data_IF_543041973506
#
_entry.id   IF_543041973506
#
_cell.length_a   1.000
_cell.length_b   1.000
_cell.length_c   1.000
_cell.angle_alpha   90.00
_cell.angle_beta   90.00
_cell.angle_gamma   90.00
#
_symmetry.space_group_name_H-M   'P 1'
#
loop_
_entity.id
_entity.type
_entity.pdbx_description
1 polymer ?
#
# COMPACT_ATOMS: atom_id res chain seq x y z
N UNK A 1 2.37 4.42 -18.12
CA UNK A 1 1.69 3.18 -18.04
C UNK A 1 0.36 2.79 -18.68
N UNK A 2 -0.30 3.28 -18.05
CA UNK A 2 -1.93 3.53 -18.09
C UNK A 2 -2.35 4.69 -19.75
N UNK A 3 -1.63 5.60 -19.50
CA UNK A 3 -2.18 6.22 -19.91
C UNK A 3 -1.30 6.14 -21.47
N UNK A 4 -0.89 5.06 -21.54
CA UNK A 4 -0.27 4.11 -22.90
C UNK A 4 -1.00 3.41 -23.67
N UNK A 5 -2.43 3.08 -23.38
CA UNK A 5 -2.84 2.31 -24.11
C UNK A 5 -3.31 1.00 -22.92
N UNK A 6 -2.19 0.77 -21.95
CA UNK A 6 -2.19 -0.05 -21.24
C UNK A 6 -3.83 -1.08 -20.44
N UNK A 7 -4.18 -1.47 -20.12
CA UNK A 7 -5.10 -1.92 -19.30
C UNK A 7 -4.84 -3.37 -18.85
N UNK A 8 -5.24 -3.61 -17.49
CA UNK A 8 -5.26 -4.07 -16.42
C UNK A 8 -6.25 -5.57 -16.59
N UNK A 9 -6.16 -6.39 -16.61
CA UNK A 9 -6.90 -7.90 -17.07
C UNK A 9 -7.47 -8.87 -15.87
N UNK A 10 -6.48 -9.14 -15.23
CA UNK A 10 -6.65 -9.45 -13.58
C UNK A 10 -5.64 -9.07 -12.80
N UNK A 11 -6.20 -9.08 -11.65
CA UNK A 11 -5.26 -8.39 -10.45
C UNK A 11 -5.39 -9.36 -9.15
N UNK A 12 -4.52 -10.17 -8.36
CA UNK A 12 -4.92 -10.35 -7.04
C UNK A 12 -4.73 -8.63 -6.35
N UNK A 13 -5.28 -9.01 -5.58
CA UNK A 13 -5.15 -7.47 -4.51
C UNK A 13 -4.00 -8.14 -3.20
N UNK A 14 -3.75 -7.11 -2.37
CA UNK A 14 -2.38 -7.29 -1.57
C UNK A 14 -3.13 -8.86 -0.32
N UNK A 15 -1.61 -9.49 -0.86
CA UNK A 15 -1.32 -10.39 -0.29
C UNK A 15 0.19 -10.66 0.58
N UNK A 16 0.27 -11.14 1.79
CA UNK A 16 1.33 -11.59 2.49
C UNK A 16 2.49 -12.65 1.33
N UNK A 17 3.70 -12.35 1.07
CA UNK A 17 4.65 -13.08 0.80
C UNK A 17 4.92 -14.28 1.38
N UNK A 18 5.00 -16.24 0.69
CA UNK A 18 5.33 -16.93 1.53
C UNK A 18 6.05 -17.57 0.97
N UNK A 19 7.56 -18.40 1.39
CA UNK A 19 7.94 -19.59 0.54
C UNK A 19 8.10 -20.94 1.57
N UNK A 20 8.48 -21.67 1.10
CA UNK A 20 9.23 -22.85 1.57
C UNK A 20 10.69 -22.75 1.87
N UNK A 21 11.23 -21.94 2.05
CA UNK A 21 12.54 -21.08 2.21
C UNK A 21 13.06 -20.90 3.86
N UNK A 22 13.99 -20.67 4.32
CA UNK A 22 14.79 -20.15 5.20
C UNK A 22 14.71 -18.62 5.02
N UNK A 23 14.31 -18.02 6.06
CA UNK A 23 14.24 -16.28 6.41
C UNK A 23 13.53 -15.80 4.66
N UNK A 24 12.14 -16.42 5.00
CA UNK A 24 11.37 -15.85 4.14
C UNK A 24 10.88 -14.06 4.06
N UNK A 25 11.25 -13.43 3.07
CA UNK A 25 10.88 -11.59 3.40
C UNK A 25 9.86 -11.05 3.65
N UNK A 26 9.37 -10.72 4.98
CA UNK A 26 8.80 -9.79 5.10
C UNK A 26 7.66 -8.81 4.38
N UNK A 27 7.47 -8.94 3.47
CA UNK A 27 6.62 -8.32 2.51
C UNK A 27 5.28 -8.25 1.85
N UNK A 28 4.44 -7.29 1.50
CA UNK A 28 3.16 -8.13 0.63
C UNK A 28 3.30 -7.73 -0.77
N UNK A 29 2.58 -8.71 -1.24
CA UNK A 29 2.45 -8.40 -3.05
C UNK A 29 1.48 -7.96 -3.68
N UNK A 30 1.54 -7.82 -4.82
CA UNK A 30 0.51 -7.67 -5.93
C UNK A 30 0.61 -8.35 -7.08
N UNK A 31 -0.39 -9.44 -7.81
CA UNK A 31 -0.25 -9.65 -8.93
C UNK A 31 -0.83 -8.95 -10.12
N UNK A 32 -0.23 -8.49 -11.16
CA UNK A 32 -1.17 -7.33 -11.92
C UNK A 32 -0.67 -8.26 -13.56
N UNK A 33 -1.65 -8.63 -14.35
CA UNK A 33 -1.83 -8.92 -15.92
C UNK A 33 -2.54 -8.02 -16.36
N UNK A 34 -1.84 -7.16 -17.46
CA UNK A 34 -1.82 -6.14 -18.14
C UNK A 34 -1.44 -6.08 -19.84
N UNK A 35 -2.04 -5.46 -20.69
CA UNK A 35 -2.12 -5.78 -21.93
C UNK A 35 -2.60 -4.40 -22.29
N UNK A 36 -1.98 -4.34 -24.15
CA UNK A 36 -2.30 -3.59 -25.17
C UNK A 36 -4.01 -3.40 -25.47
N UNK A 37 -4.29 -4.47 -24.90
CA UNK A 37 -6.20 -4.28 -25.41
C UNK A 37 -7.19 -4.69 -24.51
N UNK A 38 -8.19 -4.75 -24.85
CA UNK A 38 -9.22 -4.89 -23.20
C UNK A 38 -9.63 -6.04 -23.77
N UNK A 39 -9.60 -6.98 -22.23
CA UNK A 39 -10.74 -7.88 -22.17
C UNK A 39 -12.10 -7.61 -22.02
N UNK A 40 -13.07 -7.97 -22.19
CA UNK A 40 -14.54 -7.84 -22.22
C UNK A 40 -14.76 -8.25 -20.34
N UNK A 41 -14.22 -8.79 -20.22
CA UNK A 41 -14.50 -9.02 -18.54
C UNK A 41 -13.13 -9.42 -17.96
N UNK A 42 -12.71 -8.07 -16.72
CA UNK A 42 -11.31 -8.64 -16.20
C UNK A 42 -11.95 -9.15 -15.11
N UNK A 43 -10.61 -9.74 -13.86
CA UNK A 43 -10.50 -10.49 -13.28
C UNK A 43 -10.29 -9.69 -11.69
N UNK A 44 -10.65 -9.64 -10.22
CA UNK A 44 -9.84 -9.21 -9.05
C UNK A 44 -10.29 -10.33 -8.08
N UNK A 45 -8.85 -10.62 -7.96
CA UNK A 45 -9.25 -12.18 -6.59
C UNK A 45 -8.56 -11.00 -5.41
N UNK A 46 -9.59 -10.89 -4.15
CA UNK A 46 -9.24 -10.70 -3.14
C UNK A 46 -9.11 -11.58 -2.24
N UNK A 47 -8.61 -11.02 -1.05
CA UNK A 47 -8.04 -11.95 -0.14
C UNK A 47 -9.07 -11.25 1.53
N UNK A 48 -9.75 -12.41 2.59
CA UNK A 48 -9.89 -12.30 3.99
C UNK A 48 -9.25 -11.32 4.51
N UNK A 49 -7.94 -11.95 5.13
CA UNK A 49 -6.89 -11.66 5.38
C UNK A 49 -5.86 -11.93 4.69
N UNK A 50 -4.62 -10.99 4.69
CA UNK A 50 -3.02 -10.73 4.11
C UNK A 50 -2.53 -12.41 3.56
N UNK A 51 -2.94 -13.04 4.96
CA UNK A 51 -1.96 -14.55 4.91
C UNK A 51 -3.25 -15.88 3.88
N UNK A 52 -4.64 -15.67 3.82
CA UNK A 52 -5.47 -16.46 3.63
C UNK A 52 -5.39 -16.83 1.99
N UNK A 53 -5.72 -17.68 1.60
CA UNK A 53 -5.92 -18.10 0.07
C UNK A 53 -6.76 -16.66 -0.65
N UNK A 54 -6.45 -16.61 -1.71
CA UNK A 54 -7.37 -15.97 -2.84
C UNK A 54 -9.60 -16.20 -2.89
N UNK A 55 -10.06 -15.40 -2.64
CA UNK A 55 -11.11 -15.64 -2.87
C UNK A 55 -11.26 -15.89 -4.27
N UNK A 56 -13.00 -16.43 -4.44
CA UNK A 56 -13.07 -16.36 -6.02
C UNK A 56 -13.33 -14.95 -6.67
N UNK A 57 -13.02 -15.13 -7.64
CA UNK A 57 -12.31 -13.90 -8.73
C UNK A 57 -14.12 -13.57 -8.78
N UNK A 58 -14.00 -11.85 -8.45
CA UNK A 58 -15.02 -11.09 -8.90
C UNK A 58 -14.60 -10.79 -10.42
N UNK A 59 -15.83 -10.44 -11.35
CA UNK A 59 -15.58 -10.45 -12.45
C UNK A 59 -16.15 -9.18 -12.48
N UNK A 60 -15.12 -8.10 -13.55
CA UNK A 60 -15.52 -6.22 -13.44
C UNK A 60 -15.14 -6.08 -15.04
N UNK A 61 -16.27 -4.84 -14.87
CA UNK A 61 -15.82 -4.22 -16.04
C UNK A 61 -14.26 -3.72 -16.67
N UNK A 62 -13.69 -2.64 -15.44
CA UNK A 62 -12.64 -2.66 -15.56
C UNK A 62 -11.66 -2.45 -14.38
N UNK A 63 -10.71 -2.76 -14.23
CA UNK A 63 -9.49 -2.33 -13.10
C UNK A 63 -9.01 -1.17 -13.34
N UNK A 64 -8.93 -0.73 -12.38
CA UNK A 64 -8.34 0.76 -12.08
C UNK A 64 -6.69 0.60 -11.28
N UNK A 65 -6.04 2.08 -11.23
CA UNK A 65 -4.64 1.47 -11.37
C UNK A 65 -3.90 1.17 -9.62
N UNK A 66 -5.63 1.32 -8.40
CA UNK A 66 -5.51 0.92 -7.40
C UNK A 66 -6.37 -0.74 -7.27
N UNK A 67 -6.09 -1.25 -8.15
CA UNK A 67 -6.58 -2.76 -7.86
C UNK A 67 -8.36 -2.94 -7.43
N UNK A 68 -8.82 -1.82 -7.93
CA UNK A 68 -10.57 -2.06 -7.27
C UNK A 68 -11.31 -1.89 -8.91
N UNK A 69 -12.34 -2.11 -8.82
CA UNK A 69 -13.49 -1.99 -9.82
C UNK A 69 -14.23 -0.53 -9.56
N UNK A 70 -13.67 0.54 -10.14
CA UNK A 70 -13.86 1.91 -10.09
C UNK A 70 -13.53 2.36 -11.37
N UNK A 71 -13.76 3.89 -11.54
CA UNK A 71 -13.69 4.69 -12.60
C UNK A 71 -11.72 5.02 -12.77
N UNK A 72 -10.65 5.40 -13.60
CA UNK A 72 -9.72 5.66 -14.08
C UNK A 72 -9.18 6.83 -13.31
N UNK A 73 -9.34 6.94 -11.78
CA UNK A 73 -8.50 8.34 -11.21
C UNK A 73 -7.31 8.02 -10.84
N UNK A 74 -6.40 8.98 -10.75
CA UNK A 74 -5.55 8.81 -9.99
C UNK A 74 -5.01 10.02 -9.11
N UNK A 75 -4.96 9.95 -8.01
CA UNK A 75 -4.93 10.85 -6.76
C UNK A 75 -3.18 11.71 -6.96
N UNK A 76 -3.02 12.43 -7.27
CA UNK A 76 -2.07 13.20 -7.37
C UNK A 76 -1.54 13.70 -5.61
N UNK A 77 -0.25 13.65 -5.42
CA UNK A 77 -0.04 14.34 -4.56
C UNK A 77 0.43 15.88 -4.37
N UNK A 78 -0.42 16.15 -3.36
CA UNK A 78 -0.46 18.38 -2.94
C UNK A 78 0.45 18.00 -1.96
N UNK A 79 0.70 19.51 -1.57
CA UNK A 79 1.55 20.37 -0.75
C UNK A 79 0.33 20.84 0.34
N UNK A 80 -0.74 21.14 -0.31
CA UNK A 80 -1.52 22.17 0.47
C UNK A 80 -3.22 21.36 0.38
N UNK A 81 -4.12 21.50 0.91
CA UNK A 81 -5.28 21.39 1.30
C UNK A 81 -6.23 21.63 0.36
N UNK A 82 -7.28 20.70 -0.54
CA UNK A 82 -8.10 21.55 -1.30
C UNK A 82 -9.15 22.44 -0.94
N UNK A 83 -9.40 22.22 0.49
CA UNK A 83 -10.50 23.44 0.70
C UNK A 83 -9.50 24.33 2.00
N UNK A 84 -9.93 25.15 2.32
CA UNK A 84 -9.74 26.28 2.96
C UNK A 84 -9.84 25.23 4.54
N UNK A 85 -9.14 24.49 4.92
CA UNK A 85 -8.84 24.09 6.39
C UNK A 85 -7.23 24.01 6.66
N UNK A 86 -6.97 24.21 7.80
CA UNK A 86 -6.04 24.07 8.90
C UNK A 86 -4.74 22.51 8.20
N UNK A 87 -3.68 23.11 7.58
CA UNK A 87 -2.83 21.99 7.06
C UNK A 87 -2.51 21.43 8.11
N UNK A 88 -1.93 20.37 7.95
CA UNK A 88 -1.27 19.03 8.92
C UNK A 88 0.14 19.45 8.45
N UNK A 89 0.99 19.20 9.92
CA UNK A 89 2.64 19.47 9.85
C UNK A 89 2.59 17.75 10.30
N UNK A 90 4.19 17.82 9.65
CA UNK A 90 4.79 16.63 10.37
C UNK A 90 5.17 16.35 10.98
N UNK A 91 5.46 15.46 11.95
CA UNK A 91 6.15 15.60 12.98
C UNK A 91 7.53 15.77 13.58
N UNK A 92 7.94 15.47 14.58
CA UNK A 92 9.34 16.05 14.88
C UNK A 92 9.76 14.43 14.38
N UNK A 93 10.82 14.01 13.94
CA UNK A 93 11.70 13.24 13.65
C UNK A 93 13.26 13.39 13.85
N UNK A 94 13.39 12.77 15.19
CA UNK A 94 14.59 13.25 16.28
C UNK A 94 16.05 12.75 15.09
N UNK A 95 16.29 11.56 14.04
CA UNK A 95 17.37 11.31 13.89
C UNK A 95 18.80 11.19 14.29
N UNK A 96 18.34 11.06 15.50
CA UNK A 96 19.43 11.26 16.66
C UNK A 96 20.00 9.70 17.34
N UNK A 97 19.79 8.87 16.35
CA UNK A 97 20.46 7.40 17.07
C UNK A 97 20.02 7.12 18.54
N UNK A 98 18.56 7.61 18.74
CA UNK A 98 18.10 7.20 20.10
C UNK A 98 18.60 8.16 21.31
N UNK A 99 19.23 8.79 21.17
CA UNK A 99 20.23 9.26 22.23
C UNK A 99 19.28 10.53 23.17
N UNK A 100 18.32 10.99 22.63
CA UNK A 100 17.39 12.01 23.01
C UNK A 100 16.14 11.35 23.31
N UNK A 101 16.16 9.94 23.34
CA UNK A 101 14.71 8.95 23.77
C UNK A 101 15.32 8.54 25.38
N UNK A 102 14.70 9.02 26.29
CA UNK A 102 14.95 8.51 27.22
C UNK A 102 13.74 7.81 28.21
N UNK A 103 14.05 6.28 28.61
CA UNK A 103 12.87 5.63 29.51
C UNK A 103 12.93 6.13 30.17
N UNK A 104 12.02 6.34 31.36
CA UNK A 104 11.59 6.71 32.98
C UNK A 104 12.67 6.79 34.17
N UNK A 105 14.00 5.41 33.67
CA UNK A 105 14.49 5.33 34.64
C UNK A 105 16.22 6.34 34.00
N UNK A 106 16.27 5.50 33.13
CA UNK A 106 17.43 7.09 32.13
C UNK A 106 17.14 8.29 32.68
N UNK A 107 15.89 8.76 32.48
CA UNK A 107 15.21 9.98 32.79
C UNK A 107 15.85 10.52 34.30
N UNK A 108 15.70 9.48 35.03
CA UNK A 108 15.52 9.96 36.70
C UNK A 108 17.05 9.81 37.04
N UNK A 109 17.64 8.90 36.71
CA UNK A 109 19.41 8.95 36.98
C UNK A 109 19.79 10.25 36.38
N UNK A 110 19.65 10.59 35.04
CA UNK A 110 19.98 12.16 34.37
C UNK A 110 19.62 13.33 35.52
N UNK A 111 19.09 13.19 35.99
CA UNK A 111 18.55 14.24 37.07
C UNK A 111 18.67 14.26 38.30
N UNK A 112 19.71 12.83 38.59
CA UNK A 112 19.96 12.87 40.33
C UNK A 112 21.46 13.31 40.16
N UNK A 113 22.00 14.18 39.03
CA UNK A 113 23.26 14.39 38.75
C UNK A 113 23.15 15.91 38.55
#
# INVERSE_FOLDING_TARGET
>A
MLHRGIKINFAHRTFQWNNKGKGVAGVHCVIIDFSLFNLKKSKIYSYDDVEDEARQANIVSEINPYLVDAPYVVIERRRQPLRNVKSIAFGSMPNDGGYLLLDDHEKNKLLEQ
#
